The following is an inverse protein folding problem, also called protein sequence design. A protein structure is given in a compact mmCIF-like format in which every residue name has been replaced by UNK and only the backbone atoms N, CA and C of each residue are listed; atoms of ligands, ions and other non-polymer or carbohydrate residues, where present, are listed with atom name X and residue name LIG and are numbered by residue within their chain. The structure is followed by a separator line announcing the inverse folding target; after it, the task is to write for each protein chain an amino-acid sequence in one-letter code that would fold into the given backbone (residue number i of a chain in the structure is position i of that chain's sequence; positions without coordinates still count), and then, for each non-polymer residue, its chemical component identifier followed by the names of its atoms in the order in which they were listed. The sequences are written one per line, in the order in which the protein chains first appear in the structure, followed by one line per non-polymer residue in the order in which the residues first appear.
data_IF_685131530655
#
_entry.id   IF_685131530655
#
_cell.length_a   1.000
_cell.length_b   1.000
_cell.length_c   1.000
_cell.angle_alpha   90.00
_cell.angle_beta   90.00
_cell.angle_gamma   90.00
#
_symmetry.space_group_name_H-M   'P 1'
#
loop_
_entity.id
_entity.type
_entity.pdbx_description
1 polymer ?
#
# COMPACT_ATOMS: atom_id res chain seq x y z
N UNK A 1 -14.31 -14.20 -5.64
CA UNK A 1 -13.50 -14.68 -4.85
C UNK A 1 -11.36 -14.57 -5.38
N UNK A 2 -10.71 -13.05 -4.97
CA UNK A 2 -9.57 -12.63 -5.82
C UNK A 2 -8.53 -12.27 -4.14
N UNK A 3 -7.86 -12.36 -4.59
CA UNK A 3 -6.59 -11.86 -3.60
C UNK A 3 -5.74 -10.56 -4.89
N UNK A 4 -5.87 -9.48 -3.99
CA UNK A 4 -5.05 -8.58 -4.91
C UNK A 4 -3.50 -8.34 -4.04
N UNK A 5 -2.70 -8.23 -5.02
CA UNK A 5 -1.19 -8.13 -4.64
C UNK A 5 -0.75 -6.75 -4.78
N UNK A 6 0.18 -5.83 -3.86
CA UNK A 6 0.80 -4.85 -4.05
C UNK A 6 1.81 -4.80 -3.53
N UNK A 7 3.05 -4.02 -4.22
CA UNK A 7 4.21 -3.61 -3.21
C UNK A 7 4.86 -2.85 -2.21
N UNK A 8 3.66 -2.07 -2.11
CA UNK A 8 3.39 -1.00 -1.09
C UNK A 8 2.13 -0.84 -0.75
N UNK A 9 1.58 -0.60 0.79
CA UNK A 9 0.52 -0.50 1.25
C UNK A 9 -0.32 0.73 0.47
N UNK A 10 -1.89 0.37 -0.22
CA UNK A 10 -2.72 1.00 -0.52
C UNK A 10 -2.57 2.38 -0.02
N UNK A 11 -2.90 3.94 -0.96
CA UNK A 11 -3.13 4.79 -0.61
C UNK A 11 -4.86 4.56 -0.21
N UNK A 12 -5.71 5.58 0.38
CA UNK A 12 -6.88 5.67 0.61
C UNK A 12 -7.70 5.39 -0.44
N UNK A 13 -7.08 6.13 -1.73
CA UNK A 13 -8.04 6.27 -3.34
C UNK A 13 -7.83 4.53 -3.62
N UNK A 14 -6.96 3.68 -3.41
CA UNK A 14 -6.27 2.21 -3.93
C UNK A 14 -7.30 1.28 -3.04
N UNK A 15 -7.37 1.66 -1.58
CA UNK A 15 -7.93 0.79 -0.36
C UNK A 15 -9.14 0.67 -0.37
N UNK A 16 -10.12 2.07 -0.65
CA UNK A 16 -11.38 2.60 -1.43
C UNK A 16 -11.99 1.70 -2.04
N UNK A 17 -11.42 1.73 -3.66
CA UNK A 17 -11.39 0.62 -4.71
C UNK A 17 -11.55 -0.94 -4.46
N UNK A 18 -10.68 -1.37 -3.32
CA UNK A 18 -10.42 -2.51 -2.78
C UNK A 18 -11.36 -2.88 -1.94
N UNK A 19 -12.05 -1.83 -1.05
CA UNK A 19 -13.60 -1.99 -0.33
C UNK A 19 -14.70 -1.86 -1.01
N UNK A 20 -14.79 -1.12 -2.07
CA UNK A 20 -16.11 -0.72 -2.80
C UNK A 20 -15.95 -2.01 -4.15
N UNK A 21 -15.32 -3.02 -4.36
CA UNK A 21 -15.32 -4.40 -5.50
C UNK A 21 -15.02 -5.63 -4.22
N UNK A 22 -15.46 -5.12 -3.03
CA UNK A 22 -15.49 -6.78 -2.13
C UNK A 22 -13.78 -7.39 -2.68
N UNK A 23 -12.95 -6.60 -2.54
CA UNK A 23 -11.68 -7.87 -2.63
C UNK A 23 -11.41 -8.18 -1.56
N UNK A 24 -11.88 -9.64 -0.80
CA UNK A 24 -11.87 -9.96 0.63
C UNK A 24 -10.44 -10.04 1.16
N UNK A 25 -9.25 -10.32 0.65
CA UNK A 25 -7.55 -10.19 0.82
C UNK A 25 -6.89 -9.06 -0.08
N UNK A 26 -6.09 -8.45 0.80
CA UNK A 26 -4.90 -7.85 0.38
C UNK A 26 -3.73 -8.42 0.60
N UNK A 27 -2.71 -8.89 -0.07
CA UNK A 27 -1.19 -9.00 0.52
C UNK A 27 -0.93 -7.93 0.00
N UNK A 28 0.55 -7.53 0.85
CA UNK A 28 1.23 -5.92 0.84
C UNK A 28 2.67 -6.41 1.05
N UNK A 29 3.73 -6.11 0.02
CA UNK A 29 5.07 -6.41 0.12
C UNK A 29 5.90 -5.75 1.15
N UNK A 30 5.62 -3.88 1.39
CA UNK A 30 6.01 -3.79 2.46
C UNK A 30 4.85 -2.42 2.68
N UNK A 31 5.26 -1.86 4.31
CA UNK A 31 4.37 -1.09 5.13
C UNK A 31 4.77 0.14 5.61
N UNK A 32 6.65 -0.05 5.52
CA UNK A 32 7.75 0.84 6.54
C UNK A 32 7.75 2.23 5.68
N UNK A 33 7.69 2.06 4.10
CA UNK A 33 7.96 3.65 3.55
C UNK A 33 6.26 4.36 3.72
N UNK A 34 5.41 3.71 3.89
CA UNK A 34 3.86 4.48 3.39
C UNK A 34 3.06 2.53 4.24
N UNK A 35 2.04 3.41 4.63
CA UNK A 35 1.42 2.13 6.13
C UNK A 35 -0.31 3.24 6.47
N UNK A 36 -0.92 3.77 5.61
CA UNK A 36 -1.58 4.60 6.12
C UNK A 36 -3.61 4.08 6.36
N UNK A 37 -3.23 3.54 5.13
CA UNK A 37 -4.65 2.30 5.04
C UNK A 37 -4.95 1.17 5.41
N UNK A 38 -3.88 0.78 6.79
CA UNK A 38 -4.17 -0.54 6.93
C UNK A 38 -5.52 -0.95 8.01
N UNK A 39 -5.33 -0.25 8.71
CA UNK A 39 -7.06 0.06 9.54
C UNK A 39 -8.20 0.08 8.56
N UNK A 40 -8.22 1.16 7.77
CA UNK A 40 -8.78 1.37 7.08
C UNK A 40 -9.31 -0.23 6.31
N UNK A 41 -8.84 -0.81 6.02
CA UNK A 41 -9.37 -2.10 5.18
C UNK A 41 -9.48 -3.29 6.31
N UNK A 42 -8.79 -3.06 7.15
CA UNK A 42 -9.59 -3.89 8.18
C UNK A 42 -10.73 -3.97 8.51
N UNK A 43 -11.13 -2.63 8.99
CA UNK A 43 -12.19 -2.04 9.68
C UNK A 43 -13.46 -2.71 8.72
N UNK A 44 -12.83 -2.71 7.18
CA UNK A 44 -14.30 -3.08 6.34
C UNK A 44 -14.46 -4.80 5.87
N UNK A 45 -13.35 -5.75 6.69
CA UNK A 45 -13.35 -6.64 6.99
C UNK A 45 -12.41 -7.48 5.49
N UNK A 46 -11.70 -6.41 5.28
CA UNK A 46 -10.52 -6.50 4.18
C UNK A 46 -9.38 -7.65 5.03
N UNK A 47 -8.60 -8.63 4.79
CA UNK A 47 -7.64 -9.39 5.46
C UNK A 47 -6.49 -8.85 4.98
N UNK A 48 -5.39 -8.27 5.98
CA UNK A 48 -4.39 -7.43 5.09
C UNK A 48 -3.28 -7.96 5.69
N UNK A 49 -2.40 -8.93 4.93
CA UNK A 49 -1.06 -9.63 4.82
C UNK A 49 -0.10 -8.52 4.38
N UNK A 50 0.96 -8.18 5.60
CA UNK A 50 2.38 -7.52 5.67
C UNK A 50 3.39 -8.58 5.24
N UNK A 51 4.12 -8.74 4.02
CA UNK A 51 5.10 -9.52 4.29
C UNK A 51 6.73 -9.11 4.49
N UNK A 52 6.53 -7.81 4.95
CA UNK A 52 7.79 -7.45 5.17
C UNK A 52 8.96 -7.94 4.32
N UNK A 53 8.58 -7.06 2.62
CA UNK A 53 9.39 -7.63 1.76
C UNK A 53 10.67 -6.78 1.95
N UNK A 54 11.81 -6.99 2.23
CA UNK A 54 13.11 -6.40 2.64
C UNK A 54 13.84 -5.32 0.59
N UNK A 55 13.00 -6.42 -0.21
CA UNK A 55 12.90 -6.44 -1.84
C UNK A 55 12.39 -5.14 -1.71
N UNK A 56 10.95 -4.61 -1.14
CA UNK A 56 10.08 -4.03 -2.04
C UNK A 56 10.56 -2.74 -0.83
N UNK A 57 11.13 -2.91 0.52
CA UNK A 57 11.36 -1.51 1.35
C UNK A 57 12.74 -0.53 0.62
N UNK A 58 14.09 -2.07 0.16
CA UNK A 58 14.71 -0.97 -0.61
C UNK A 58 14.35 -0.32 -1.73
N UNK A 59 13.39 -1.13 -2.49
CA UNK A 59 13.11 -0.22 -3.91
C UNK A 59 12.64 0.84 -3.71
N UNK A 60 11.39 0.81 -2.83
CA UNK A 60 10.75 2.01 -2.43
C UNK A 60 11.85 3.05 -1.75
N UNK A 61 12.43 2.94 -0.91
CA UNK A 61 13.69 3.44 -0.17
C UNK A 61 14.41 4.23 -1.83
N UNK A 62 15.04 3.71 -2.48
CA UNK A 62 15.89 3.53 -3.60
C UNK A 62 15.17 5.11 -4.16
N UNK A 63 13.92 4.89 -4.65
CA UNK A 63 13.15 5.80 -5.28
C UNK A 63 12.64 7.12 -4.87
N UNK A 64 12.23 7.24 -3.62
CA UNK A 64 11.96 8.36 -2.85
C UNK A 64 13.23 8.91 -1.95
N UNK A 65 14.18 8.49 -1.95
CA UNK A 65 15.61 9.42 -1.85
C UNK A 65 15.90 9.35 -2.78
N UNK A 66 15.87 8.82 -4.49
CA UNK A 66 16.09 9.70 -5.38
C UNK A 66 15.26 10.76 -6.35
N UNK A 67 14.00 10.46 -5.94
CA UNK A 67 13.09 11.29 -6.72
C UNK A 67 12.06 11.63 -5.80
N UNK A 68 12.75 12.52 -4.78
CA UNK A 68 11.42 12.86 -3.72
C UNK A 68 10.21 13.54 -3.94
N UNK A 69 10.67 14.51 -5.47
CA UNK A 69 9.67 15.88 -5.64
C UNK A 69 8.34 14.70 -6.30
N UNK A 70 8.43 13.79 -6.81
CA UNK A 70 7.86 12.80 -7.72
C UNK A 70 6.71 12.19 -6.90
N UNK A 71 7.66 11.18 -5.30
CA UNK A 71 7.05 10.87 -4.64
C UNK A 71 5.41 11.69 -3.58
N UNK A 72 6.63 13.24 -3.60
CA UNK A 72 5.63 13.58 -2.69
C UNK A 72 4.15 14.22 -3.87
N UNK A 73 4.22 14.41 -5.13
CA UNK A 73 3.21 14.30 -5.78
C UNK A 73 2.41 13.25 -5.65
N UNK A 74 3.30 11.87 -6.12
CA UNK A 74 1.96 10.96 -6.39
C UNK A 74 1.18 10.80 -4.61
N UNK A 75 2.00 10.96 -3.84
CA UNK A 75 0.98 11.02 -2.46
C UNK A 75 -0.06 12.35 -1.82
N UNK A 76 -0.08 13.38 -2.54
CA UNK A 76 -0.70 14.56 -2.81
C UNK A 76 0.62 15.65 -1.38
N UNK A 77 1.64 15.58 -1.10
CA UNK A 77 2.12 16.36 0.34
C UNK A 77 2.80 17.30 -0.59
N UNK A 78 3.05 17.43 -2.06
CA UNK A 78 3.46 18.47 -2.28
C UNK A 78 2.77 20.13 -2.36
#
# INVERSE_FOLDING_TARGET
DTVLYTTLMPCYMCAGTIVQFKIPKVVVGEARTFGESKEFLESHGVEVVILDSEECVAMMQEFIEAEPTLWNEDIMEL
#
